data_IF_270286598500
#
_entry.id   IF_270286598500
#
_cell.length_a   1.000
_cell.length_b   1.000
_cell.length_c   1.000
_cell.angle_alpha   90.00
_cell.angle_beta   90.00
_cell.angle_gamma   90.00
#
_symmetry.space_group_name_H-M   'P 1'
#
loop_
_entity.id
_entity.type
_entity.pdbx_description
1 polymer ?
#
# COMPACT_ATOMS: atom_id res chain seq x y z
N UNK A 1 17.13 -2.43 -28.34
CA UNK A 1 16.75 -1.51 -27.26
C UNK A 1 16.91 -2.87 -26.64
N UNK A 2 17.69 -2.87 -25.74
CA UNK A 2 18.55 -3.26 -24.20
C UNK A 2 17.27 -3.80 -23.42
N UNK A 3 16.66 -5.10 -23.63
CA UNK A 3 16.11 -5.58 -22.19
C UNK A 3 16.60 -5.50 -21.53
N UNK A 4 17.07 -4.69 -20.29
CA UNK A 4 17.85 -4.40 -19.35
C UNK A 4 17.16 -5.55 -18.61
N UNK A 5 17.18 -6.71 -18.27
CA UNK A 5 17.02 -7.65 -17.37
C UNK A 5 17.23 -7.00 -15.89
N UNK A 6 16.39 -6.47 -15.12
CA UNK A 6 16.86 -6.11 -14.02
C UNK A 6 17.14 -7.44 -12.98
N UNK A 7 18.37 -7.49 -12.67
CA UNK A 7 19.24 -8.39 -12.24
C UNK A 7 18.40 -8.70 -10.38
N UNK A 8 17.44 -7.88 -9.97
CA UNK A 8 17.21 -8.07 -9.04
C UNK A 8 16.70 -9.89 -8.18
N UNK A 9 17.06 -10.18 -7.56
CA UNK A 9 17.22 -11.51 -6.93
C UNK A 9 16.79 -11.26 -6.08
N UNK A 10 15.49 -11.64 -4.45
CA UNK A 10 15.37 -11.13 -3.85
C UNK A 10 16.22 -12.02 -2.59
N UNK A 11 16.92 -13.07 -2.40
CA UNK A 11 17.62 -13.44 -2.11
C UNK A 11 19.27 -13.01 -1.93
N UNK A 12 19.69 -12.42 -2.53
CA UNK A 12 20.91 -11.04 -2.91
C UNK A 12 20.50 -9.98 -1.28
N UNK A 13 19.20 -9.37 -1.02
CA UNK A 13 19.23 -8.29 -0.36
C UNK A 13 19.03 -9.02 1.31
N UNK A 14 18.22 -10.44 1.20
CA UNK A 14 17.84 -11.12 2.73
C UNK A 14 18.75 -10.51 3.79
N UNK A 15 19.94 -10.72 3.21
CA UNK A 15 20.99 -11.05 4.29
C UNK A 15 21.59 -9.69 4.38
N UNK A 16 21.29 -8.58 3.55
CA UNK A 16 21.64 -7.49 3.82
C UNK A 16 20.79 -6.44 4.75
N UNK A 17 19.72 -6.94 5.36
CA UNK A 17 18.81 -6.02 6.45
C UNK A 17 18.15 -6.70 6.87
N UNK A 18 18.66 -7.20 8.48
CA UNK A 18 17.66 -7.85 9.30
C UNK A 18 16.16 -7.42 10.02
N UNK A 19 15.67 -6.57 9.12
CA UNK A 19 13.89 -6.33 8.86
C UNK A 19 13.69 -6.94 7.99
N UNK A 20 14.18 -7.64 6.73
CA UNK A 20 13.78 -8.50 5.56
C UNK A 20 13.33 -9.50 6.41
N UNK A 21 14.21 -10.33 6.95
CA UNK A 21 14.24 -11.51 7.82
C UNK A 21 12.65 -11.38 8.63
N UNK A 22 12.27 -10.33 8.90
CA UNK A 22 11.06 -9.96 9.69
C UNK A 22 9.92 -10.23 8.54
N UNK A 23 9.94 -9.93 7.91
CA UNK A 23 9.01 -10.05 6.84
C UNK A 23 8.29 -11.45 6.75
N UNK A 24 6.19 -11.16 6.60
CA UNK A 24 6.09 -12.27 6.44
C UNK A 24 6.41 -12.71 4.91
N UNK A 25 6.55 -12.10 4.20
CA UNK A 25 6.88 -12.52 2.90
C UNK A 25 8.32 -13.30 2.82
N UNK A 26 9.03 -13.07 3.64
CA UNK A 26 10.46 -13.40 3.80
C UNK A 26 10.59 -14.59 4.55
N UNK A 27 9.81 -14.71 5.28
CA UNK A 27 9.30 -16.40 6.18
C UNK A 27 8.90 -17.21 4.69
N UNK A 28 8.01 -16.69 3.92
CA UNK A 28 7.74 -17.71 2.88
C UNK A 28 8.69 -17.96 1.84
N UNK A 29 8.99 -16.85 1.39
CA UNK A 29 9.76 -17.16 0.33
C UNK A 29 11.11 -18.15 0.73
N UNK A 30 11.50 -17.81 1.93
CA UNK A 30 12.64 -18.76 2.97
C UNK A 30 11.72 -20.25 2.49
N UNK A 31 10.87 -20.38 3.47
CA UNK A 31 9.93 -22.06 3.48
C UNK A 31 10.02 -22.25 1.87
N UNK A 32 9.88 -21.32 0.88
CA UNK A 32 9.80 -22.00 -0.36
C UNK A 32 10.82 -22.69 -1.02
N UNK A 33 12.13 -21.85 -0.37
CA UNK A 33 13.48 -22.29 -0.84
C UNK A 33 13.85 -23.24 -0.06
N UNK A 34 13.57 -23.29 1.44
CA UNK A 34 13.83 -24.78 2.03
C UNK A 34 13.30 -26.15 1.06
N UNK A 35 14.07 -26.65 0.42
CA UNK A 35 13.42 -27.73 -0.83
C UNK A 35 14.22 -29.43 0.40
N UNK A 36 13.11 -29.93 0.77
CA UNK A 36 13.47 -31.02 1.02
C UNK A 36 12.92 -32.20 0.39
N UNK A 37 13.72 -32.66 -0.51
CA UNK A 37 13.64 -33.79 -1.21
C UNK A 37 13.41 -34.88 -0.75
N UNK A 38 12.71 -35.40 0.26
CA UNK A 38 12.49 -36.62 1.38
C UNK A 38 10.76 -35.91 1.60
N UNK A 39 10.56 -34.81 0.91
CA UNK A 39 8.88 -34.41 1.65
C UNK A 39 7.86 -35.09 1.30
N UNK A 40 7.01 -34.96 1.73
CA UNK A 40 5.25 -35.87 1.60
C UNK A 40 4.84 -34.80 -0.05
N UNK A 41 5.46 -33.73 -0.29
CA UNK A 41 4.90 -32.90 -1.01
C UNK A 41 5.66 -33.47 -2.67
N UNK A 42 6.87 -33.73 -2.12
CA UNK A 42 7.44 -34.47 -3.56
C UNK A 42 6.99 -36.18 -3.80
N UNK A 43 6.76 -36.86 -2.84
CA UNK A 43 5.96 -37.91 -2.96
C UNK A 43 4.87 -38.01 -4.09
N UNK A 44 3.80 -37.15 -3.44
CA UNK A 44 2.44 -36.34 -4.11
C UNK A 44 2.60 -36.52 -5.40
N UNK A 45 3.30 -35.58 -5.73
CA UNK A 45 3.66 -34.61 -6.61
C UNK A 45 4.46 -36.17 -7.90
N UNK A 46 4.99 -36.45 -7.54
CA UNK A 46 5.77 -38.17 -8.43
C UNK A 46 4.48 -39.07 -8.65
N UNK A 47 3.46 -39.09 -7.97
CA UNK A 47 2.75 -39.60 -8.15
C UNK A 47 1.47 -38.58 -9.40
N UNK A 48 1.45 -37.85 -9.30
CA UNK A 48 0.96 -36.85 -10.49
C UNK A 48 1.48 -36.64 -11.41
N UNK A 49 2.90 -36.44 -11.67
CA UNK A 49 3.42 -36.29 -12.73
C UNK A 49 3.71 -37.77 -13.93
N UNK A 50 3.41 -39.34 -13.23
CA UNK A 50 3.12 -39.66 -14.01
C UNK A 50 1.52 -39.34 -14.89
N UNK A 51 0.88 -38.95 -14.61
CA UNK A 51 -0.24 -38.32 -15.16
C UNK A 51 -0.80 -37.08 -16.10
N UNK A 52 0.50 -36.05 -15.71
CA UNK A 52 0.68 -35.37 -17.15
C UNK A 52 1.47 -35.36 -17.73
N UNK A 53 1.22 -35.08 -19.16
CA UNK A 53 2.11 -34.97 -20.05
C UNK A 53 2.70 -34.02 -20.12
N UNK A 54 4.22 -33.85 -19.27
CA UNK A 54 5.10 -32.56 -19.92
C UNK A 54 6.41 -32.83 -20.48
N UNK A 55 6.04 -31.42 -21.24
CA UNK A 55 7.18 -31.21 -22.13
C UNK A 55 7.85 -30.19 -22.10
N UNK A 56 8.36 -29.64 -20.46
CA UNK A 56 8.69 -28.65 -19.88
C UNK A 56 10.01 -29.11 -19.37
N UNK A 57 11.38 -28.89 -19.99
CA UNK A 57 12.60 -29.63 -19.93
C UNK A 57 13.22 -28.84 -18.56
N UNK A 58 12.49 -27.98 -17.39
CA UNK A 58 12.85 -28.33 -16.16
C UNK A 58 11.99 -28.73 -14.95
N UNK A 59 12.32 -30.44 -15.02
CA UNK A 59 11.89 -30.96 -13.74
C UNK A 59 11.83 -31.10 -12.35
N UNK A 60 13.35 -30.41 -12.19
CA UNK A 60 13.57 -29.81 -10.83
C UNK A 60 12.27 -28.32 -10.29
N UNK A 61 12.49 -27.41 -11.24
CA UNK A 61 11.41 -26.18 -11.04
C UNK A 61 10.08 -27.07 -10.76
N UNK A 62 9.62 -27.83 -11.78
CA UNK A 62 8.33 -28.14 -11.80
C UNK A 62 8.11 -29.22 -10.22
N UNK A 63 9.24 -29.90 -10.01
CA UNK A 63 8.56 -30.43 -9.12
C UNK A 63 8.97 -29.84 -7.80
N UNK A 64 9.36 -28.80 -7.48
CA UNK A 64 9.65 -27.81 -6.26
C UNK A 64 8.59 -26.96 -6.09
N UNK A 65 7.89 -26.53 -7.78
CA UNK A 65 6.73 -25.73 -7.56
C UNK A 65 5.83 -26.27 -7.07
N UNK A 66 5.64 -27.86 -7.12
CA UNK A 66 4.88 -29.11 -7.42
C UNK A 66 4.48 -28.97 -5.40
N UNK A 67 5.54 -29.35 -5.24
CA UNK A 67 6.08 -29.34 -3.82
C UNK A 67 5.43 -28.50 -2.90
N UNK A 68 5.93 -26.72 -3.59
CA UNK A 68 5.28 -25.85 -2.75
C UNK A 68 3.55 -25.86 -2.24
N UNK A 69 2.98 -25.75 -3.67
CA UNK A 69 1.57 -25.60 -3.78
C UNK A 69 1.18 -27.20 -3.24
N UNK A 70 1.80 -28.34 -2.99
CA UNK A 70 0.78 -28.98 -1.96
C UNK A 70 1.14 -28.88 -0.66
N UNK A 71 2.14 -27.97 -0.06
CA UNK A 71 2.21 -27.86 1.56
C UNK A 71 1.40 -26.64 1.76
N UNK A 72 0.92 -25.68 0.85
CA UNK A 72 0.17 -24.85 0.59
C UNK A 72 -0.90 -25.47 0.76
N UNK A 73 -1.65 -26.32 -0.26
CA UNK A 73 -3.27 -27.04 -0.27
C UNK A 73 -3.05 -28.06 0.97
N UNK A 74 -2.09 -28.73 1.67
CA UNK A 74 -2.29 -29.47 2.88
C UNK A 74 -2.74 -27.85 4.32
N UNK A 75 -2.09 -27.21 4.35
CA UNK A 75 -2.02 -26.16 5.22
C UNK A 75 -3.59 -25.48 5.14
N UNK A 76 -4.19 -25.08 3.79
CA UNK A 76 -5.51 -24.42 3.62
C UNK A 76 -6.53 -25.92 4.10
N UNK A 77 -6.02 -26.98 3.99
CA UNK A 77 -7.18 -28.14 4.44
C UNK A 77 -7.14 -28.51 5.49
N UNK A 78 -6.11 -27.86 6.25
CA UNK A 78 -5.61 -28.46 8.31
C UNK A 78 -5.08 -30.05 8.07
N UNK A 79 -4.55 -30.35 7.11
CA UNK A 79 -4.10 -31.69 7.21
C UNK A 79 -2.58 -31.57 7.89
N UNK A 80 -1.77 -30.62 7.65
CA UNK A 80 -1.18 -30.71 8.51
C UNK A 80 -1.26 -29.52 9.35
N UNK A 81 -0.02 -29.26 10.66
CA UNK A 81 -1.02 -28.16 12.23
C UNK A 81 0.29 -27.87 12.33
N UNK A 82 1.37 -27.41 11.12
CA UNK A 82 2.96 -26.69 11.70
C UNK A 82 4.06 -26.20 11.11
N UNK A 83 3.14 -25.55 10.05
CA UNK A 83 4.34 -24.35 9.57
C UNK A 83 3.91 -23.26 8.83
N UNK A 84 2.93 -23.26 8.36
CA UNK A 84 2.37 -22.15 7.43
C UNK A 84 1.31 -21.39 8.60
N UNK A 85 0.09 -22.15 9.67
CA UNK A 85 -0.12 -21.66 10.35
C UNK A 85 0.57 -20.92 11.27
N UNK A 86 1.91 -20.68 11.30
CA UNK A 86 2.78 -20.11 12.29
C UNK A 86 3.23 -18.95 11.31
N UNK A 87 3.33 -18.93 10.05
CA UNK A 87 3.14 -17.25 9.44
C UNK A 87 2.40 -16.78 8.77
N UNK A 88 1.14 -17.23 7.89
CA UNK A 88 -0.16 -16.73 7.28
C UNK A 88 -0.95 -18.10 6.99
N UNK A 89 -2.45 -17.82 7.40
CA UNK A 89 -3.49 -18.44 7.07
C UNK A 89 -4.21 -18.01 5.75
N UNK A 90 -3.57 -16.96 5.55
CA UNK A 90 -4.21 -15.98 3.86
C UNK A 90 -3.68 -17.05 2.96
N UNK A 91 -4.10 -17.68 2.13
CA UNK A 91 -4.13 -18.41 0.85
C UNK A 91 -3.99 -17.22 -0.32
N UNK A 92 -4.47 -16.12 0.23
CA UNK A 92 -4.16 -15.31 -1.15
C UNK A 92 -2.42 -14.80 -1.36
N UNK A 93 -2.20 -14.35 0.51
CA UNK A 93 -0.71 -14.24 0.37
C UNK A 93 0.03 -14.95 0.08
N UNK A 94 -0.35 -16.21 -0.07
CA UNK A 94 0.60 -17.16 -0.01
C UNK A 94 0.84 -17.77 -1.98
N UNK A 95 0.09 -17.63 -2.33
CA UNK A 95 -0.50 -17.64 -3.71
C UNK A 95 0.11 -16.89 -4.09
N UNK A 96 0.08 -15.30 -3.66
CA UNK A 96 0.87 -13.93 -5.16
C UNK A 96 2.49 -14.25 -4.49
N UNK A 97 2.74 -14.87 -2.84
CA UNK A 97 4.05 -15.29 -2.73
C UNK A 97 4.60 -16.70 -4.09
N UNK A 98 3.71 -17.14 -4.26
CA UNK A 98 4.27 -18.66 -4.99
C UNK A 98 4.66 -17.73 -6.62
N UNK A 99 3.61 -17.41 -7.01
CA UNK A 99 3.74 -16.21 -8.04
C UNK A 99 4.85 -15.76 -8.39
N UNK A 100 5.43 -14.66 -7.02
CA UNK A 100 6.51 -14.48 -7.41
C UNK A 100 7.30 -15.31 -7.54
N UNK A 101 7.61 -16.07 -6.61
CA UNK A 101 9.10 -17.04 -6.86
C UNK A 101 8.80 -18.04 -7.95
N UNK A 102 7.88 -18.04 -8.22
CA UNK A 102 7.96 -19.02 -9.76
C UNK A 102 8.67 -18.09 -10.86
N UNK A 103 7.93 -16.31 -11.13
CA UNK A 103 8.77 -15.76 -11.95
C UNK A 103 9.69 -15.53 -11.80
N UNK A 104 10.15 -15.26 -10.52
CA UNK A 104 11.69 -15.32 -10.31
C UNK A 104 12.55 -16.46 -10.83
N UNK A 105 12.36 -17.94 -10.16
CA UNK A 105 12.98 -19.17 -10.71
C UNK A 105 13.01 -18.95 -12.33
N UNK A 106 11.78 -18.67 -13.59
CA UNK A 106 11.41 -18.53 -14.53
C UNK A 106 12.68 -18.02 -14.94
N UNK A 107 12.73 -16.45 -14.55
CA UNK A 107 13.88 -15.93 -14.97
C UNK A 107 15.11 -15.88 -14.98
N UNK A 108 15.43 -16.89 -14.08
CA UNK A 108 17.07 -17.03 -13.61
C UNK A 108 17.27 -18.17 -14.73
N UNK A 109 16.54 -19.19 -15.16
CA UNK A 109 16.42 -19.82 -16.02
C UNK A 109 16.99 -19.51 -17.47
N UNK A 110 16.80 -18.34 -18.04
CA UNK A 110 17.12 -17.83 -19.62
C UNK A 110 16.70 -18.53 -20.44
N UNK A 111 14.80 -18.90 -19.92
CA UNK A 111 13.79 -19.47 -20.85
C UNK A 111 13.07 -18.89 -21.08
N UNK A 112 12.61 -18.18 -22.54
CA UNK A 112 11.33 -18.01 -22.71
C UNK A 112 11.13 -18.90 -23.37
N UNK A 113 10.51 -20.06 -22.61
CA UNK A 113 9.77 -20.74 -22.61
C UNK A 113 8.09 -20.68 -22.90
N UNK A 114 7.34 -21.06 -23.75
CA UNK A 114 5.94 -20.56 -23.76
C UNK A 114 5.18 -21.67 -23.25
N UNK A 115 3.97 -21.71 -22.49
CA UNK A 115 3.55 -22.47 -22.12
C UNK A 115 3.66 -22.94 -20.59
N UNK A 116 4.46 -22.13 -20.18
CA UNK A 116 5.08 -22.48 -18.41
C UNK A 116 3.43 -22.62 -17.65
N UNK A 117 2.27 -21.52 -18.28
CA UNK A 117 1.47 -21.06 -16.84
C UNK A 117 0.43 -22.38 -17.48
N UNK A 118 0.31 -22.90 -18.69
CA UNK A 118 -0.59 -24.21 -18.99
C UNK A 118 -0.13 -25.64 -18.06
N UNK A 119 0.88 -25.63 -17.55
CA UNK A 119 1.60 -26.78 -17.25
C UNK A 119 1.56 -26.47 -15.25
N UNK A 120 2.13 -25.43 -15.17
CA UNK A 120 1.89 -24.98 -13.58
C UNK A 120 0.38 -25.15 -13.17
N UNK A 121 -0.71 -24.47 -13.80
CA UNK A 121 -2.31 -24.51 -13.80
C UNK A 121 -2.57 -26.43 -13.48
N UNK A 122 -1.98 -26.93 -14.37
CA UNK A 122 -2.34 -28.52 -14.72
C UNK A 122 -2.20 -28.91 -13.09
N UNK A 123 -0.84 -28.73 -13.06
CA UNK A 123 -0.36 -29.28 -11.84
C UNK A 123 -1.45 -28.96 -10.06
N UNK A 124 -1.60 -27.34 -10.46
CA UNK A 124 -2.51 -27.04 -9.43
C UNK A 124 -4.08 -27.92 -9.56
N UNK A 125 -4.43 -27.98 -10.70
CA UNK A 125 -5.53 -28.42 -10.70
C UNK A 125 -5.78 -30.06 -10.25
N UNK A 126 -4.81 -30.86 -10.68
CA UNK A 126 -4.74 -32.29 -10.06
C UNK A 126 -4.28 -32.22 -8.52
N UNK A 127 -3.70 -31.26 -7.72
CA UNK A 127 -3.27 -31.36 -6.82
C UNK A 127 -4.48 -31.10 -6.19
N UNK A 128 -5.59 -30.09 -6.58
CA UNK A 128 -6.89 -29.65 -5.67
C UNK A 128 -7.72 -30.58 -6.07
N UNK A 129 -7.92 -31.71 -7.15
CA UNK A 129 -8.99 -32.78 -7.35
C UNK A 129 -8.29 -33.84 -6.21
N UNK A 130 -6.65 -33.94 -6.20
CA UNK A 130 -6.60 -35.23 -5.26
C UNK A 130 -6.23 -34.72 -3.88
N UNK A 131 -6.05 -33.60 -3.22
CA UNK A 131 -6.36 -32.96 -1.89
C UNK A 131 -8.04 -33.01 -1.66
N UNK A 132 -8.95 -32.57 -2.69
CA UNK A 132 -10.22 -32.19 -2.52
C UNK A 132 -10.39 -31.16 -1.87
N UNK A 133 -9.18 -30.07 -1.69
CA UNK A 133 -9.60 -28.69 -1.50
C UNK A 133 -9.13 -28.04 -2.55
N UNK A 134 -9.69 -26.50 -2.84
CA UNK A 134 -9.86 -25.15 -3.84
C UNK A 134 -8.86 -24.71 -3.41
N UNK A 135 -8.13 -23.91 -3.64
CA UNK A 135 -7.17 -22.32 -2.97
C UNK A 135 -8.15 -21.16 -3.77
N UNK A 136 -7.78 -20.23 -3.27
CA UNK A 136 -8.38 -18.67 -3.80
C UNK A 136 -8.14 -18.34 -5.42
N UNK A 137 -9.32 -17.70 -6.04
CA UNK A 137 -9.01 -17.55 -7.19
C UNK A 137 -8.06 -16.92 -7.46
N UNK A 138 -7.26 -16.34 -6.63
CA UNK A 138 -5.56 -15.35 -6.67
C UNK A 138 -4.87 -16.59 -7.11
N UNK A 139 -5.03 -17.43 -6.56
CA UNK A 139 -3.92 -18.76 -7.05
C UNK A 139 -3.95 -19.10 -8.28
N UNK A 140 -4.49 -18.61 -9.56
CA UNK A 140 -4.84 -19.03 -10.49
C UNK A 140 -3.77 -18.76 -11.50
N UNK A 141 -3.03 -19.74 -11.99
CA UNK A 141 -1.97 -19.25 -13.42
C UNK A 141 -2.13 -18.96 -14.53
N UNK A 142 -2.22 -17.45 -15.23
CA UNK A 142 -2.51 -17.01 -15.76
C UNK A 142 -2.07 -17.03 -16.97
N UNK A 143 -2.04 -17.35 -17.91
CA UNK A 143 -1.27 -17.64 -19.61
C UNK A 143 -0.54 -15.97 -19.57
N UNK A 144 0.81 -15.65 -18.94
CA UNK A 144 1.64 -14.20 -19.83
C UNK A 144 3.21 -15.06 -20.63
N UNK A 145 3.33 -13.52 -20.79
CA UNK A 145 4.03 -13.40 -21.80
C UNK A 145 5.92 -13.11 -20.75
N UNK A 146 6.95 -13.60 -20.99
CA UNK A 146 7.89 -13.17 -19.57
C UNK A 146 8.41 -11.69 -19.36
N UNK A 147 7.12 -10.92 -20.38
CA UNK A 147 7.66 -8.90 -19.92
C UNK A 147 6.39 -9.07 -19.13
N UNK A 148 5.58 -9.61 -19.11
CA UNK A 148 4.07 -9.40 -18.32
C UNK A 148 4.81 -10.21 -17.00
N UNK A 149 5.03 -11.26 -17.07
CA UNK A 149 5.48 -12.06 -15.40
C UNK A 149 6.59 -11.16 -14.86
N UNK A 150 7.74 -10.65 -15.31
CA UNK A 150 9.26 -9.83 -14.78
C UNK A 150 8.26 -8.13 -14.95
N UNK A 151 6.83 -7.53 -15.12
CA UNK A 151 6.31 -6.86 -14.84
C UNK A 151 5.54 -7.53 -13.63
N UNK A 152 4.89 -8.09 -13.41
CA UNK A 152 4.15 -8.21 -12.03
C UNK A 152 5.06 -8.77 -11.13
N UNK A 153 5.63 -9.36 -11.46
CA UNK A 153 7.17 -10.21 -10.38
C UNK A 153 7.27 -8.81 -9.40
N UNK A 154 7.77 -7.35 -10.04
CA UNK A 154 8.06 -6.06 -9.48
C UNK A 154 6.94 -5.11 -9.26
N UNK A 155 5.55 -5.89 -9.68
CA UNK A 155 4.42 -5.16 -8.87
C UNK A 155 4.15 -5.90 -7.33
N UNK A 156 4.52 -7.46 -7.26
CA UNK A 156 4.03 -7.84 -6.46
C UNK A 156 5.10 -7.91 -5.31
N UNK A 157 6.93 -7.63 -5.80
CA UNK A 157 7.73 -7.07 -4.73
C UNK A 157 7.43 -5.89 -4.11
N UNK A 158 7.18 -4.94 -4.54
CA UNK A 158 6.15 -3.81 -4.28
C UNK A 158 5.51 -3.86 -3.40
N UNK A 159 3.99 -4.71 -3.66
CA UNK A 159 2.78 -4.82 -2.49
C UNK A 159 3.58 -5.79 -0.91
N UNK A 160 4.12 -6.95 -1.54
CA UNK A 160 4.54 -7.92 -0.46
C UNK A 160 5.12 -7.65 0.80
N UNK A 161 6.56 -6.86 -0.10
CA UNK A 161 7.97 -6.17 0.31
C UNK A 161 7.77 -4.82 1.33
N UNK A 162 7.13 -3.71 0.48
CA UNK A 162 7.35 -2.40 1.19
C UNK A 162 5.74 -1.92 1.16
N UNK A 163 4.42 -2.32 0.67
CA UNK A 163 3.40 -1.43 0.85
C UNK A 163 2.75 -2.22 1.75
N UNK A 164 2.83 -3.90 2.05
CA UNK A 164 2.23 -4.47 3.20
C UNK A 164 2.88 -4.09 4.87
N UNK A 165 4.55 -3.43 4.60
CA UNK A 165 5.08 -2.99 5.86
C UNK A 165 5.59 -1.85 5.98
N UNK A 166 5.05 -0.51 5.34
CA UNK A 166 5.03 0.47 5.57
C UNK A 166 5.50 1.33 6.79
N UNK A 167 5.07 0.95 8.12
CA UNK A 167 5.09 1.06 9.08
C UNK A 167 6.62 0.40 10.11
N UNK A 168 6.92 -0.82 8.89
CA UNK A 168 8.76 -0.92 9.57
C UNK A 168 9.26 -0.38 8.64
N UNK A 169 9.39 -0.37 7.36
CA UNK A 169 9.87 0.15 6.49
C UNK A 169 10.16 2.35 6.50
N UNK A 170 9.47 2.76 6.83
CA UNK A 170 9.43 4.13 7.91
C UNK A 170 10.72 4.58 9.18
N UNK A 171 10.43 3.29 9.89
CA UNK A 171 11.42 3.15 10.60
C UNK A 171 12.85 3.44 10.71
N UNK A 172 13.24 2.57 9.50
CA UNK A 172 14.49 1.54 9.60
C UNK A 172 14.90 2.30 7.66
N UNK A 173 16.26 3.19 8.32
CA UNK A 173 16.78 4.40 7.28
C UNK A 173 18.45 3.18 7.09
N UNK A 174 18.73 2.09 7.07
CA UNK A 174 19.97 1.46 7.28
C UNK A 174 19.66 0.39 6.07
N UNK A 175 18.93 0.53 5.04
CA UNK A 175 18.62 -0.11 3.71
C UNK A 175 19.18 0.33 2.49
N UNK A 176 19.86 -0.06 1.94
CA UNK A 176 20.35 0.94 0.78
C UNK A 176 19.73 1.28 -0.28
N UNK A 177 20.00 2.32 -0.94
CA UNK A 177 18.79 2.77 -1.95
C UNK A 177 18.23 2.19 -3.50
N UNK A 178 19.23 0.99 -3.08
CA UNK A 178 19.61 -0.27 -4.63
C UNK A 178 17.66 -0.98 -4.29
N UNK A 179 17.62 -1.28 -3.03
CA UNK A 179 16.54 -1.98 -2.79
C UNK A 179 15.21 -1.01 -3.23
N UNK A 180 15.10 0.12 -2.79
CA UNK A 180 14.23 1.10 -2.53
C UNK A 180 14.16 1.84 -4.26
N UNK A 181 14.74 1.57 -4.71
CA UNK A 181 15.03 1.86 -6.26
C UNK A 181 13.97 0.48 -6.85
N UNK A 182 14.27 -0.79 -6.96
CA UNK A 182 13.91 -1.28 -7.28
C UNK A 182 12.15 -1.98 -6.99
N UNK A 183 12.24 -1.82 -5.75
CA UNK A 183 10.46 -1.52 -5.25
C UNK A 183 9.46 -0.07 -5.18
N UNK A 184 10.12 0.64 -5.68
CA UNK A 184 9.68 1.93 -6.34
C UNK A 184 9.63 1.66 -8.19
N UNK A 185 10.29 1.01 -8.87
CA UNK A 185 9.93 0.31 -10.33
C UNK A 185 8.66 -0.38 -10.17
N UNK A 186 8.41 -0.88 -8.69
CA UNK A 186 7.19 -1.74 -8.60
C UNK A 186 6.13 -1.41 -8.32
N UNK A 187 5.76 -0.20 -7.89
CA UNK A 187 5.03 1.40 -7.71
C UNK A 187 5.15 1.76 -9.12
N UNK A 188 6.03 2.07 -9.97
CA UNK A 188 6.05 2.53 -11.64
C UNK A 188 5.31 1.84 -12.08
N UNK A 189 5.64 0.71 -12.84
CA UNK A 189 4.51 -0.53 -12.84
C UNK A 189 3.71 -0.85 -12.60
N UNK A 190 3.25 -0.60 -11.47
CA UNK A 190 1.45 -0.56 -11.13
C UNK A 190 0.88 0.37 -11.51
N UNK A 191 1.98 1.54 -11.17
CA UNK A 191 1.26 2.86 -12.22
C UNK A 191 0.54 2.38 -13.59
N UNK A 192 1.58 2.40 -13.93
CA UNK A 192 1.40 2.04 -15.63
C UNK A 192 0.85 0.96 -16.44
N UNK A 193 0.51 -0.04 -15.50
CA UNK A 193 -0.22 -1.04 -15.55
C UNK A 193 -1.68 -0.76 -15.65
N UNK A 194 -2.07 0.68 -14.38
CA UNK A 194 -3.43 0.51 -14.56
C UNK A 194 -4.10 1.21 -15.07
N UNK A 195 -3.24 2.21 -16.46
CA UNK A 195 -3.22 3.07 -17.22
C UNK A 195 -3.89 2.11 -18.72
N UNK A 196 -2.57 0.96 -18.81
CA UNK A 196 -2.76 -0.08 -20.13
C UNK A 196 -3.85 -0.28 -19.43
N UNK A 197 -4.39 -1.01 -18.98
CA UNK A 197 -5.85 -1.97 -18.10
C UNK A 197 -7.06 -0.90 -18.67
N UNK A 198 -7.04 -0.31 -18.48
CA UNK A 198 -8.07 0.52 -18.38
C UNK A 198 -8.23 0.86 -19.75
N UNK A 199 -7.78 1.15 -20.86
CA UNK A 199 -7.83 0.99 -22.15
C UNK A 199 -8.06 -0.36 -22.58
N UNK A 200 -9.82 -0.67 -22.95
CA UNK A 200 -10.35 -1.75 -23.58
C UNK A 200 -9.56 -3.33 -23.85
N UNK A 201 -8.78 -3.40 -23.09
CA UNK A 201 -8.26 -4.40 -23.36
C UNK A 201 -9.16 -5.28 -22.12
N UNK A 202 -9.85 -5.32 -21.77
CA UNK A 202 -10.75 -6.06 -20.39
C UNK A 202 -10.48 -7.49 -20.88
N UNK A 203 -10.26 -8.03 -21.64
CA UNK A 203 -10.06 -9.22 -21.61
C UNK A 203 -8.45 -9.88 -21.34
N UNK A 204 -7.13 -9.65 -21.45
CA UNK A 204 -6.08 -9.49 -21.14
C UNK A 204 -5.84 -10.16 -20.22
N UNK A 205 -5.17 -11.18 -20.01
CA UNK A 205 -4.71 -12.56 -18.78
C UNK A 205 -3.87 -11.51 -17.93
N UNK A 206 -3.14 -10.77 -18.49
CA UNK A 206 -1.80 -9.70 -17.38
C UNK A 206 -3.34 -8.61 -16.29
N UNK A 207 -4.01 -8.13 -17.40
CA UNK A 207 -4.99 -7.23 -16.14
C UNK A 207 -5.84 -8.22 -15.62
N UNK A 208 -6.08 -9.47 -16.54
CA UNK A 208 -7.36 -9.71 -15.27
C UNK A 208 -6.30 -10.46 -13.93
N UNK A 209 -4.75 -10.96 -13.76
CA UNK A 209 -3.92 -10.81 -12.90
C UNK A 209 -4.03 -9.59 -11.69
N UNK A 210 -4.03 -8.26 -12.63
CA UNK A 210 -3.58 -7.16 -11.99
C UNK A 210 -5.31 -6.57 -10.96
N UNK A 211 -5.97 -7.10 -11.62
CA UNK A 211 -7.32 -6.53 -11.19
C UNK A 211 -7.80 -7.77 -9.80
N UNK A 212 -7.29 -8.76 -10.03
CA UNK A 212 -7.35 -9.36 -9.07
C UNK A 212 -6.16 -9.45 -7.62
N UNK A 213 -4.97 -9.24 -7.85
CA UNK A 213 -4.30 -8.46 -7.04
C UNK A 213 -4.13 -6.99 -6.43
N UNK A 214 -5.27 -6.00 -7.02
CA UNK A 214 -5.18 -4.92 -6.35
C UNK A 214 -6.48 -5.20 -5.53
N UNK A 215 -7.30 -6.04 -5.91
CA UNK A 215 -8.20 -6.25 -4.60
C UNK A 215 -7.87 -6.54 -3.40
N UNK A 216 -6.94 -7.66 -3.37
CA UNK A 216 -6.17 -8.40 -2.43
C UNK A 216 -5.76 -6.92 -1.49
N UNK A 217 -4.77 -6.79 -1.92
CA UNK A 217 -4.02 -5.45 -1.41
C UNK A 217 -4.79 -4.20 -1.34
N UNK A 218 -5.83 -4.52 -1.78
CA UNK A 218 -6.72 -2.84 -1.43
C UNK A 218 -6.70 -1.96 -1.81
N UNK A 219 -5.84 -1.81 -2.82
CA UNK A 219 -5.20 -1.29 -3.79
C UNK A 219 -6.06 -0.12 -4.85
N UNK A 220 -7.15 -1.12 -5.01
CA UNK A 220 -7.81 -0.34 -5.89
C UNK A 220 -9.13 1.52 -5.54
N UNK A 221 -8.85 1.90 -4.42
CA UNK A 221 -9.28 2.95 -3.38
C UNK A 221 -8.45 3.86 -3.72
N UNK A 222 -6.83 4.15 -4.30
CA UNK A 222 -5.69 4.79 -4.00
C UNK A 222 -6.18 5.49 -5.59
N UNK A 223 -5.28 6.87 -5.07
CA UNK A 223 -5.11 8.02 -6.08
C UNK A 223 -3.75 7.90 -6.42
N UNK A 224 -3.60 8.59 -7.92
CA UNK A 224 -1.91 8.56 -8.12
C UNK A 224 -1.92 9.64 -8.58
N UNK A 225 -0.89 10.21 -8.59
CA UNK A 225 -0.32 12.16 -9.54
C UNK A 225 1.26 11.72 -10.33
N UNK A 226 1.11 12.06 -11.05
CA UNK A 226 2.37 11.91 -12.02
C UNK A 226 2.81 13.37 -12.05
N UNK A 227 3.86 13.55 -11.59
CA UNK A 227 4.61 15.07 -11.87
C UNK A 227 6.14 15.08 -12.53
N UNK A 228 6.36 15.80 -13.55
CA UNK A 228 7.42 16.45 -13.79
C UNK A 228 8.03 17.62 -13.36
N UNK A 229 9.18 16.90 -13.00
CA UNK A 229 10.30 17.94 -11.81
C UNK A 229 10.96 18.73 -12.38
N UNK A 230 11.55 19.90 -13.01
CA UNK A 230 13.03 20.48 -13.65
C UNK A 230 14.08 20.37 -12.88
N UNK A 231 14.56 19.87 -11.57
CA UNK A 231 15.72 19.84 -10.85
C UNK A 231 15.67 18.38 -11.08
N UNK A 232 16.70 17.68 -11.40
CA UNK A 232 16.78 16.34 -11.68
C UNK A 232 17.26 15.82 -10.44
N UNK A 233 16.35 14.48 -9.97
CA UNK A 233 17.02 13.30 -8.96
C UNK A 233 17.86 12.59 -9.07
N UNK A 234 19.11 13.07 -8.28
CA UNK A 234 20.35 12.34 -8.22
C UNK A 234 20.90 10.52 -7.60
N UNK A 235 20.44 9.52 -8.41
CA UNK A 235 20.21 8.08 -7.79
C UNK A 235 21.74 7.85 -7.13
N UNK A 236 21.78 7.03 -6.03
CA UNK A 236 22.61 6.33 -5.43
C UNK A 236 23.03 5.32 -5.27
N UNK A 237 22.75 4.22 -5.81
CA UNK A 237 22.69 2.77 -5.39
C UNK A 237 23.26 2.72 -3.88
N UNK A 238 24.15 3.16 -3.19
CA UNK A 238 24.54 2.38 -2.31
C UNK A 238 24.67 3.38 -1.12
N UNK A 239 23.54 5.07 -1.12
CA UNK A 239 23.55 5.43 -0.36
C UNK A 239 22.27 4.84 0.45
N UNK A 240 21.90 5.35 1.19
CA UNK A 240 20.99 4.79 2.78
C UNK A 240 20.06 5.88 2.98
N UNK A 241 20.53 7.37 2.49
CA UNK A 241 19.59 8.48 2.58
C UNK A 241 19.61 8.50 1.24
N UNK A 242 18.18 9.70 1.36
CA UNK A 242 17.70 10.10 0.20
C UNK A 242 17.03 9.17 -0.90
N UNK A 243 16.86 8.09 -0.60
CA UNK A 243 16.39 6.90 -1.50
C UNK A 243 15.47 7.75 -2.75
N UNK A 244 14.74 6.85 -3.69
CA UNK A 244 14.18 7.25 -4.79
C UNK A 244 12.66 7.16 -4.16
N UNK A 245 12.34 5.95 -3.65
CA UNK A 245 11.20 5.23 -2.71
C UNK A 245 10.90 5.86 -1.66
N UNK A 246 10.26 6.77 -0.72
CA UNK A 246 10.43 6.99 0.31
C UNK A 246 8.88 6.91 0.67
N UNK A 247 8.65 7.05 1.99
CA UNK A 247 7.06 7.35 2.97
C UNK A 247 7.59 8.87 3.87
N UNK A 248 6.31 9.65 3.15
CA UNK A 248 6.21 11.06 3.21
C UNK A 248 5.07 10.89 4.88
N UNK A 249 4.24 9.82 4.71
CA UNK A 249 2.95 9.98 5.66
C UNK A 249 2.68 8.13 5.41
N UNK A 250 2.41 7.81 6.72
CA UNK A 250 1.97 5.86 7.19
C UNK A 250 0.23 6.11 7.14
N UNK A 251 -0.65 7.22 7.90
CA UNK A 251 -1.73 7.43 7.88
C UNK A 251 -1.96 8.89 7.59
N UNK A 252 -3.58 8.89 7.09
CA UNK A 252 -4.10 10.66 7.11
C UNK A 252 -3.49 11.91 6.52
N UNK A 253 -3.15 11.71 5.01
CA UNK A 253 -3.21 10.36 4.03
C UNK A 253 -1.88 9.67 4.14
N UNK A 254 -1.75 8.45 3.59
CA UNK A 254 -0.63 7.21 3.32
C UNK A 254 -0.52 8.51 2.35
N UNK A 255 0.94 9.13 2.19
CA UNK A 255 1.85 9.15 1.08
C UNK A 255 2.90 8.96 1.02
N UNK A 256 3.16 8.09 -0.35
CA UNK A 256 4.39 6.92 -0.86
C UNK A 256 4.57 7.79 -2.12
N UNK A 257 6.22 8.37 -2.11
CA UNK A 257 6.60 9.25 -3.39
C UNK A 257 7.74 8.25 -4.06
N UNK A 258 7.63 7.92 -4.97
CA UNK A 258 8.84 7.17 -6.24
C UNK A 258 9.27 8.51 -6.70
N UNK A 259 10.69 8.66 -6.79
CA UNK A 259 11.78 9.70 -7.89
C UNK A 259 12.26 9.27 -8.27
N UNK A 260 12.06 9.42 -9.77
CA UNK A 260 13.21 9.33 -11.38
C UNK A 260 13.71 10.81 -11.63
N UNK A 261 14.93 10.45 -12.28
CA UNK A 261 15.64 12.02 -12.90
C UNK A 261 14.83 12.91 -12.96
N UNK A 262 13.34 13.11 -13.95
CA UNK A 262 12.52 13.79 -14.35
C UNK A 262 11.29 14.04 -13.87
N UNK A 263 11.14 12.90 -13.06
CA UNK A 263 9.25 12.65 -12.78
C UNK A 263 9.21 11.75 -11.09
N UNK A 264 8.13 12.62 -10.83
CA UNK A 264 7.70 11.71 -9.51
C UNK A 264 6.62 11.49 -9.92
N UNK A 265 6.36 10.31 -8.92
CA UNK A 265 4.78 8.90 -9.05
C UNK A 265 4.39 8.98 -7.42
N UNK A 266 3.57 9.59 -7.31
CA UNK A 266 2.85 9.64 -5.86
C UNK A 266 1.61 8.58 -5.78
N UNK A 267 1.75 7.91 -4.53
CA UNK A 267 0.29 6.93 -3.91
C UNK A 267 -0.10 7.39 -3.03
N UNK A 268 -1.40 7.59 -3.28
CA UNK A 268 -2.16 8.09 -1.79
C UNK A 268 -3.55 7.49 -1.47
N UNK A 269 -3.72 7.21 -0.16
CA UNK A 269 -5.25 6.72 -0.33
C UNK A 269 -6.41 8.05 -0.20
N UNK A 270 -6.34 9.29 -0.47
CA UNK A 270 -6.65 10.17 -0.78
C UNK A 270 -6.67 11.27 -2.31
N UNK A 271 -7.47 11.56 -2.61
CA UNK A 271 -7.52 12.45 -3.81
C UNK A 271 -6.19 13.56 -3.78
N UNK A 272 -4.93 13.47 -4.16
CA UNK A 272 -4.28 14.84 -4.27
C UNK A 272 -4.48 15.83 -4.92
N UNK A 273 -5.56 16.11 -5.56
CA UNK A 273 -6.19 17.06 -5.38
C UNK A 273 -6.67 18.07 -4.49
N UNK A 274 -6.92 17.65 -3.40
CA UNK A 274 -7.08 17.55 -1.83
C UNK A 274 -6.35 17.61 -0.79
N UNK A 275 -5.11 17.10 -1.42
CA UNK A 275 -3.82 17.47 -0.81
C UNK A 275 -2.88 18.48 -1.47
N UNK A 276 -3.06 19.30 -2.40
CA UNK A 276 -2.58 19.99 -2.84
C UNK A 276 -3.08 21.44 -1.96
N UNK A 277 -4.45 21.25 -1.80
CA UNK A 277 -5.29 22.50 -1.19
C UNK A 277 -4.86 22.61 0.57
N UNK A 278 -4.25 21.70 0.85
CA UNK A 278 -3.84 21.49 2.70
C UNK A 278 -2.82 21.23 2.85
N UNK A 279 -1.76 21.64 1.64
CA UNK A 279 -0.04 22.04 2.10
C UNK A 279 0.05 23.20 2.12
N UNK A 280 -0.30 23.32 3.73
CA UNK A 280 0.46 24.73 4.16
C UNK A 280 1.61 24.00 4.36
N UNK A 281 2.62 24.67 3.14
CA UNK A 281 3.75 24.34 3.27
C UNK A 281 4.73 24.70 5.00
N UNK A 282 5.00 23.88 5.27
CA UNK A 282 5.69 23.88 6.69
C UNK A 282 7.07 24.83 6.60
N UNK A 283 7.56 25.14 5.44
CA UNK A 283 8.52 26.09 5.31
C UNK A 283 8.45 27.50 5.15
N UNK A 284 6.95 27.85 5.19
CA UNK A 284 6.55 29.22 5.59
C UNK A 284 6.40 29.82 7.26
N UNK A 285 6.61 28.97 8.30
CA UNK A 285 6.67 29.28 9.72
C UNK A 285 7.98 29.97 10.36
N UNK A 286 8.71 30.09 9.55
CA UNK A 286 9.94 30.89 10.16
C UNK A 286 10.25 32.78 9.59
N UNK A 287 8.96 32.60 8.79
CA UNK A 287 9.35 34.18 7.85
C UNK A 287 8.25 35.51 8.42
N UNK A 288 7.14 34.95 9.78
CA UNK A 288 5.84 36.35 9.27
C UNK A 288 5.46 36.59 10.64
N UNK A 289 6.56 36.05 11.51
CA UNK A 289 5.86 36.63 12.77
C UNK A 289 5.75 38.07 13.39
N UNK A 290 6.21 38.88 12.08
CA UNK A 290 5.89 40.39 12.36
C UNK A 290 4.86 41.25 11.61
N UNK A 291 4.37 39.66 10.92
CA UNK A 291 3.26 40.54 9.71
C UNK A 291 1.96 40.83 10.18
N UNK A 292 1.43 39.52 11.40
CA UNK A 292 -0.11 39.24 11.84
C UNK A 292 0.05 40.31 13.11
N UNK A 293 0.86 40.45 13.97
CA UNK A 293 0.65 41.66 15.16
C UNK A 293 0.79 42.92 14.43
N UNK A 294 1.21 43.55 13.41
CA UNK A 294 0.72 44.75 13.19
C UNK A 294 0.29 44.85 11.92
N UNK A 295 -0.82 43.96 11.81
CA UNK A 295 -1.91 44.04 11.05
C UNK A 295 -2.90 43.85 11.78
N UNK A 296 -3.61 43.50 13.09
CA UNK A 296 -4.11 43.03 14.36
C UNK A 296 -4.20 44.60 14.85
N UNK A 297 -2.66 45.27 14.87
CA UNK A 297 -2.67 46.53 15.47
C UNK A 297 -2.96 47.82 14.90
N UNK A 298 -3.43 47.62 13.68
CA UNK A 298 -3.83 48.45 12.43
C UNK A 298 -5.07 48.30 12.61
N UNK A 299 -5.97 47.38 12.88
CA UNK A 299 -7.11 47.04 12.63
C UNK A 299 -7.80 47.60 14.51
N UNK A 300 -7.41 46.99 14.98
CA UNK A 300 -7.26 47.28 16.49
C UNK A 300 -7.56 49.18 16.63
N UNK A 301 -6.47 50.15 15.93
CA UNK A 301 -6.21 51.39 16.22
C UNK A 301 -7.17 52.03 15.25
N UNK A 302 -7.67 51.36 13.82
CA UNK A 302 -8.14 51.83 12.91
C UNK A 302 -10.25 51.46 12.66
N UNK A 303 -10.26 50.54 13.26
CA UNK A 303 -11.62 49.84 13.32
C UNK A 303 -11.96 50.20 14.66
N UNK A 304 -13.60 51.01 15.15
CA UNK A 304 -14.01 50.67 15.94
C UNK A 304 -14.61 49.66 16.74
N UNK A 305 -14.04 48.53 16.76
CA UNK A 305 -14.04 47.18 17.36
C UNK A 305 -13.55 47.92 19.03
N UNK A 306 -12.59 48.72 19.01
CA UNK A 306 -12.82 48.74 20.34
C UNK A 306 -13.45 49.48 21.68
N UNK A 307 -14.72 49.77 21.01
CA UNK A 307 -15.76 50.24 21.55
C UNK A 307 -16.70 49.23 21.94
N UNK A 308 -16.96 48.28 20.91
CA UNK A 308 -17.62 46.86 21.71
C UNK A 308 -17.20 46.18 22.99
N UNK A 309 -16.23 45.82 23.15
CA UNK A 309 -15.05 45.23 24.09
C UNK A 309 -15.47 45.88 25.58
N UNK A 310 -15.69 47.70 25.53
CA UNK A 310 -16.08 47.92 26.95
C UNK A 310 -17.20 48.44 27.07
N UNK A 311 -18.30 48.10 26.13
CA UNK A 311 -19.62 48.23 26.78
C UNK A 311 -19.97 46.90 27.22
N UNK A 312 -19.12 45.92 27.34
CA UNK A 312 -19.37 44.72 27.86
C UNK A 312 -18.82 43.96 29.14
N UNK A 313 -17.95 44.57 29.70
CA UNK A 313 -17.14 44.86 31.23
C UNK A 313 -18.29 46.14 31.95
N UNK A 314 -18.78 46.85 31.96
CA UNK A 314 -19.76 47.64 32.61
C UNK A 314 -20.94 47.30 33.40
N UNK A 315 -21.13 45.83 33.62
CA UNK A 315 -22.69 45.42 34.37
C UNK A 315 -22.36 44.60 34.71
N UNK A 316 -21.10 44.23 35.67
CA UNK A 316 -20.60 43.23 36.89
C UNK A 316 -20.45 43.66 37.83
N UNK A 317 -20.60 45.27 38.48
CA UNK A 317 -20.59 45.32 40.09
C UNK A 317 -21.58 46.05 40.50
N UNK A 318 -22.80 44.67 40.79
CA UNK A 318 -23.46 44.73 42.23
C UNK A 318 -22.46 44.21 43.16
N UNK A 319 -21.77 45.43 43.68
CA UNK A 319 -22.35 45.86 45.42
C UNK A 319 -21.63 44.21 46.30
N UNK A 320 -20.73 43.91 46.36
CA UNK A 320 -20.74 43.34 47.87
C UNK A 320 -20.22 44.22 49.56
N UNK A 321 -21.40 43.61 50.14
CA UNK A 321 -21.36 44.11 51.54
C UNK A 321 -22.31 42.33 52.37
N UNK A 322 -21.54 41.81 53.02
CA UNK A 322 -22.03 41.92 54.80
C UNK A 322 -22.67 40.58 55.04
N UNK A 323 -22.50 39.33 54.98
CA UNK A 323 -23.01 38.98 56.84
C UNK A 323 -22.42 36.98 56.83
N UNK A 324 -22.11 36.76 57.83
CA UNK A 324 -21.86 35.71 58.22
C UNK A 324 -22.41 34.05 58.09
N UNK A 325 -21.55 33.23 58.63
CA UNK A 325 -22.19 31.85 59.28
C UNK A 325 -22.71 30.47 58.47
N UNK A 326 -21.84 29.86 58.38
CA UNK A 326 -22.32 28.26 58.71
C UNK A 326 -23.14 27.52 57.86
N UNK A 327 -22.46 26.62 57.87
CA UNK A 327 -23.41 24.84 57.12
C UNK A 327 -23.00 24.29 55.92
N UNK A 328 -22.63 23.23 55.96
CA UNK A 328 -22.83 21.94 55.28
C UNK A 328 -23.45 22.01 53.75
N UNK A 329 -22.97 21.52 52.71
CA UNK A 329 -22.73 20.57 52.27
C UNK A 329 -22.45 20.44 50.49
N UNK A 330 -21.82 19.72 50.23
CA UNK A 330 -21.17 19.46 48.54
C UNK A 330 -22.69 19.04 47.83
N UNK A 331 -23.08 19.58 47.02
CA UNK A 331 -23.66 19.26 45.83
C UNK A 331 -23.64 20.30 44.81
N UNK A 332 -22.93 19.38 43.59
CA UNK A 332 -23.00 19.68 42.70
C UNK A 332 -24.50 20.48 41.42
N UNK A 333 -24.53 21.58 40.76
CA UNK A 333 -25.57 22.33 40.24
C UNK A 333 -25.24 21.75 39.12
N UNK A 334 -26.52 20.77 38.85
CA UNK A 334 -27.11 20.79 37.36
C UNK A 334 -27.87 21.53 36.95
N UNK A 335 -26.92 22.39 35.73
CA UNK A 335 -27.61 23.36 35.13
C UNK A 335 -28.91 22.80 34.54
N UNK A 336 -30.19 23.13 34.77
CA UNK A 336 -31.19 23.46 33.66
C UNK A 336 -31.39 23.88 32.72
N UNK A 337 -31.17 23.66 31.16
CA UNK A 337 -31.13 24.73 30.65
C UNK A 337 -32.88 25.45 30.56
N UNK A 338 -32.83 26.30 30.67
CA UNK A 338 -34.16 27.11 30.04
C UNK A 338 -34.87 27.35 28.57
N UNK A 339 -35.98 26.65 28.20
CA UNK A 339 -36.19 26.62 27.16
C UNK A 339 -36.55 28.33 26.77
N UNK A 340 -35.87 28.79 25.66
CA UNK A 340 -36.40 30.31 25.11
C UNK A 340 -36.64 29.10 23.47
N UNK A 341 -38.29 29.67 23.75
CA UNK A 341 -38.69 29.28 22.29
C UNK A 341 -38.23 30.50 21.50
N UNK A 342 -38.13 29.97 19.65
CA UNK A 342 -38.05 30.71 18.70
C UNK A 342 -38.19 29.97 18.07
N UNK A 343 -39.53 31.20 17.45
CA UNK A 343 -40.27 30.69 16.43
C UNK A 343 -40.08 30.28 15.09
N UNK A 344 -40.41 29.82 13.97
CA UNK A 344 -39.94 29.11 12.81
C UNK A 344 -40.26 30.20 11.58
N UNK A 345 -39.08 31.10 11.31
CA UNK A 345 -39.15 31.77 10.44
C UNK A 345 -38.70 30.81 9.01
N UNK A 346 -39.24 30.63 7.78
CA UNK A 346 -39.24 30.07 6.75
C UNK A 346 -38.32 30.96 5.96
N UNK A 347 -36.92 30.96 5.93
CA UNK A 347 -36.71 31.53 4.37
C UNK A 347 -36.65 31.22 3.11
N UNK A 348 -37.32 31.90 2.31
CA UNK A 348 -37.17 31.97 0.76
C UNK A 348 -35.95 32.43 0.08
N UNK A 349 -35.38 31.53 -0.51
CA UNK A 349 -34.26 31.87 -1.38
C UNK A 349 -34.56 32.11 -2.43
N UNK A 350 -34.57 33.11 -2.98
CA UNK A 350 -34.67 33.97 -4.77
C UNK A 350 -33.47 33.81 -5.34
N UNK A 351 -33.52 32.94 -6.84
CA UNK A 351 -32.63 32.79 -7.90
C UNK A 351 -32.40 33.64 -8.61
N UNK A 352 -31.64 34.70 -9.19
CA UNK A 352 -32.11 35.55 -10.25
C UNK A 352 -30.90 34.38 -11.14
N UNK A 353 -32.04 34.22 -12.21
CA UNK A 353 -31.67 33.60 -13.74
C UNK A 353 -31.34 35.02 -14.49
N UNK A 354 -29.61 34.70 -15.06
CA UNK A 354 -29.09 35.61 -16.32
C UNK A 354 -29.87 34.98 -17.61
N UNK A 355 -30.43 35.72 -18.09
CA UNK A 355 -30.64 35.82 -19.34
C UNK A 355 -29.75 36.50 -20.29
N UNK A 356 -29.07 36.16 -21.67
CA UNK A 356 -28.15 36.88 -22.36
C UNK A 356 -28.97 36.34 -23.68
N UNK A 357 -29.89 37.56 -24.20
CA UNK A 357 -29.87 37.69 -25.58
C UNK A 357 -28.62 37.81 -26.50
#
# INVERSE_FOLDING_TARGET
MSYLIDDFKYADYENESSILNKLIFSKIYKKFNDYNKESTGLQKCGEIKGKLSVPYNDEVLTLHFCSILYNILANVKKLQNDLYDEITNDDNILCISLKYWLYEQVGIRDQKVSNIDILFQSWKDNLETKIGKKLSDSCKIYELDWKDMNKLRKIYSFALIYYSNLGTFKKNHHIKCKLFDYLGKGLKAYYESLIECSNEKKGDNFCKELNEFKKIYKLDNIYWKNTTFSTGYVYNEQSTDNCPLDIESVQNPLRIKYQEENNIIYLSDQSMDLLNSSIISASSALGTTVGLSAFLFYLYKYTSLGSLFRTRMQKDNIMFDHMDTEGHTFKLPTSEIARTNLENGNYSISYYSLNNS
#
